data_IF_541874995175
#
_entry.id   IF_541874995175
#
_cell.length_a   1.000
_cell.length_b   1.000
_cell.length_c   1.000
_cell.angle_alpha   90.00
_cell.angle_beta   90.00
_cell.angle_gamma   90.00
#
_symmetry.space_group_name_H-M   'P 1'
#
loop_
_entity.id
_entity.type
_entity.pdbx_description
1 polymer ?
#
# COMPACT_ATOMS: atom_id res chain seq x y z
N UNK A 1 56.02 -31.36 -22.49
CA UNK A 1 54.70 -31.21 -22.63
C UNK A 1 55.28 -30.04 -24.26
N UNK A 2 54.82 -30.68 -25.45
CA UNK A 2 54.58 -30.11 -26.83
C UNK A 2 54.86 -29.03 -27.03
N UNK A 3 54.88 -28.56 -27.99
CA UNK A 3 55.05 -26.84 -28.33
C UNK A 3 53.53 -26.55 -28.32
N UNK A 4 52.40 -27.11 -28.98
CA UNK A 4 51.67 -26.90 -29.18
C UNK A 4 50.48 -27.08 -27.81
N UNK A 5 50.55 -27.56 -26.30
CA UNK A 5 50.54 -27.60 -25.27
C UNK A 5 50.48 -26.58 -24.33
N UNK A 6 51.70 -26.01 -24.54
CA UNK A 6 52.24 -24.44 -24.41
C UNK A 6 51.50 -23.88 -25.08
N UNK A 7 51.24 -23.44 -26.59
CA UNK A 7 50.72 -22.76 -26.89
C UNK A 7 48.99 -22.87 -26.54
N UNK A 8 48.52 -24.24 -26.01
CA UNK A 8 47.03 -23.67 -25.75
C UNK A 8 46.80 -23.47 -24.27
N UNK A 9 47.76 -23.68 -23.24
CA UNK A 9 47.93 -22.85 -22.48
C UNK A 9 48.15 -21.55 -21.61
N UNK A 10 49.04 -20.95 -23.12
CA UNK A 10 48.95 -19.49 -22.84
C UNK A 10 47.50 -18.70 -23.46
N UNK A 11 47.22 -19.52 -24.60
CA UNK A 11 46.10 -18.91 -24.63
C UNK A 11 44.55 -19.07 -24.07
N UNK A 12 44.85 -19.80 -22.81
CA UNK A 12 43.97 -20.18 -21.89
C UNK A 12 44.07 -19.46 -20.63
N UNK A 13 45.55 -18.80 -20.41
CA UNK A 13 45.77 -17.72 -19.33
C UNK A 13 45.78 -16.37 -19.80
N UNK A 14 45.88 -16.05 -21.04
CA UNK A 14 45.87 -14.59 -21.77
C UNK A 14 44.35 -14.59 -21.88
N UNK A 15 43.05 -15.53 -22.53
CA UNK A 15 41.91 -15.30 -22.58
C UNK A 15 41.23 -15.10 -20.52
N UNK A 16 41.87 -15.66 -19.35
CA UNK A 16 41.34 -15.47 -18.47
C UNK A 16 42.15 -14.62 -17.37
N UNK A 17 43.19 -13.73 -17.74
CA UNK A 17 43.49 -12.39 -17.76
C UNK A 17 42.91 -11.44 -18.35
N UNK A 18 42.53 -11.72 -19.65
CA UNK A 18 41.65 -10.87 -20.41
C UNK A 18 40.31 -10.52 -19.80
N UNK A 19 40.01 -11.65 -19.38
CA UNK A 19 38.18 -11.62 -18.69
C UNK A 19 38.19 -11.31 -17.66
N UNK A 20 39.29 -11.53 -16.77
CA UNK A 20 39.39 -10.60 -15.22
C UNK A 20 39.25 -9.31 -15.38
N UNK A 21 40.37 -8.81 -16.39
CA UNK A 21 40.63 -7.24 -16.50
C UNK A 21 39.35 -6.35 -16.77
N UNK A 22 38.90 -7.23 -17.91
CA UNK A 22 37.44 -6.60 -18.54
C UNK A 22 36.47 -6.79 -17.34
N UNK A 23 36.62 -7.65 -16.54
CA UNK A 23 35.59 -7.67 -15.57
C UNK A 23 35.95 -6.53 -14.70
N UNK A 24 36.54 -6.17 -13.81
CA UNK A 24 37.29 -5.17 -13.52
C UNK A 24 36.73 -3.88 -13.77
N UNK A 25 37.06 -3.57 -15.12
CA UNK A 25 36.97 -2.20 -15.55
C UNK A 25 35.29 -2.21 -16.26
N UNK A 26 34.51 -3.28 -15.86
CA UNK A 26 33.41 -3.40 -16.32
C UNK A 26 32.65 -2.92 -14.89
N UNK A 27 33.06 -3.26 -13.89
CA UNK A 27 32.74 -2.97 -12.37
C UNK A 27 32.57 -1.44 -12.07
N UNK A 28 33.90 -0.65 -12.74
CA UNK A 28 33.60 0.45 -11.83
C UNK A 28 32.60 1.59 -13.20
N UNK A 29 32.69 1.12 -14.30
CA UNK A 29 31.56 1.61 -15.28
C UNK A 29 30.04 1.54 -15.23
N UNK A 30 30.03 0.14 -14.63
CA UNK A 30 28.42 -0.23 -14.38
C UNK A 30 27.74 0.56 -13.15
N UNK A 31 29.11 1.19 -12.31
CA UNK A 31 28.50 1.83 -10.90
C UNK A 31 28.46 3.15 -11.40
N UNK A 32 28.97 3.77 -12.08
CA UNK A 32 28.93 5.09 -12.73
C UNK A 32 27.56 5.18 -13.44
N UNK A 33 26.94 3.90 -14.04
CA UNK A 33 25.82 4.14 -15.15
C UNK A 33 24.79 3.55 -14.59
N UNK A 34 24.99 2.52 -13.36
CA UNK A 34 24.01 2.57 -12.24
C UNK A 34 23.33 3.79 -11.93
N UNK A 35 23.97 4.84 -11.47
CA UNK A 35 23.19 5.85 -11.28
C UNK A 35 22.03 6.64 -12.16
N UNK A 36 22.60 6.68 -13.03
CA UNK A 36 21.97 6.86 -13.95
C UNK A 36 20.66 6.38 -15.31
N UNK A 37 21.01 4.97 -15.29
CA UNK A 37 19.92 3.88 -15.50
C UNK A 37 19.10 3.63 -14.48
N UNK A 38 19.58 3.86 -13.13
CA UNK A 38 18.47 3.51 -11.84
C UNK A 38 17.11 4.81 -11.80
N UNK A 39 17.47 5.71 -12.69
CA UNK A 39 16.70 7.21 -12.63
C UNK A 39 15.33 6.56 -13.70
N UNK A 40 16.25 6.32 -14.78
CA UNK A 40 15.52 5.55 -16.25
C UNK A 40 14.61 4.23 -15.66
N UNK A 41 15.18 3.28 -14.69
CA UNK A 41 14.69 2.14 -14.30
C UNK A 41 13.18 2.24 -13.52
N UNK A 42 13.44 3.40 -12.41
CA UNK A 42 12.21 4.21 -11.73
C UNK A 42 11.06 4.29 -12.60
N UNK A 43 11.42 4.76 -14.10
CA UNK A 43 10.33 5.45 -15.28
C UNK A 43 10.11 4.19 -15.84
N UNK A 44 10.97 2.95 -15.95
CA UNK A 44 10.50 1.47 -16.28
C UNK A 44 9.42 0.87 -15.35
N UNK A 45 9.98 0.70 -13.95
CA UNK A 45 8.99 0.26 -12.84
C UNK A 45 7.71 0.95 -12.96
N UNK A 46 7.40 2.59 -13.46
CA UNK A 46 6.05 3.29 -13.31
C UNK A 46 5.40 1.97 -14.32
N UNK A 47 5.48 2.44 -15.37
CA UNK A 47 4.85 1.78 -16.60
C UNK A 47 4.60 0.15 -16.63
N UNK A 48 5.57 -0.75 -15.59
CA UNK A 48 5.04 -1.74 -15.08
C UNK A 48 4.58 -2.35 -14.29
N UNK A 49 4.32 -1.16 -13.29
CA UNK A 49 3.16 -1.04 -12.36
C UNK A 49 2.16 -0.56 -12.69
N UNK A 50 1.79 -0.19 -13.98
CA UNK A 50 0.37 -0.16 -14.74
C UNK A 50 0.14 -0.80 -15.33
N UNK A 51 0.53 -1.58 -15.30
CA UNK A 51 0.17 -3.12 -16.37
C UNK A 51 -0.05 -4.32 -14.98
N UNK A 52 0.46 -4.26 -13.87
CA UNK A 52 1.16 -5.85 -13.81
C UNK A 52 1.18 -4.86 -11.67
N UNK A 53 -0.28 -5.07 -10.95
CA UNK A 53 0.14 -4.83 -9.50
C UNK A 53 0.51 -5.90 -8.89
N UNK A 54 2.14 -5.07 -8.59
CA UNK A 54 2.29 -6.52 -7.52
C UNK A 54 2.57 -6.87 -6.29
N UNK A 55 1.70 -8.05 -6.83
CA UNK A 55 1.52 -9.57 -5.29
C UNK A 55 2.69 -9.44 -4.78
N UNK A 56 3.27 -8.93 -4.31
CA UNK A 56 4.23 -8.93 -3.07
C UNK A 56 3.80 -9.55 -2.16
N UNK A 57 3.78 -11.44 -2.19
CA UNK A 57 3.59 -11.81 -1.52
C UNK A 57 3.73 -11.89 -0.03
N UNK A 58 3.76 -11.35 1.12
CA UNK A 58 3.77 -11.23 2.12
C UNK A 58 3.59 -12.73 2.73
N UNK A 59 4.36 -13.15 3.51
CA UNK A 59 4.28 -14.80 3.50
C UNK A 59 3.32 -14.92 4.76
N UNK A 60 2.40 -13.94 4.95
CA UNK A 60 1.22 -13.79 5.74
C UNK A 60 -0.08 -13.23 4.72
N UNK A 61 -0.04 -13.66 3.34
CA UNK A 61 -1.26 -13.45 2.74
C UNK A 61 -1.84 -14.76 2.95
N UNK A 62 -3.40 -14.78 3.95
CA UNK A 62 -3.47 -15.59 4.06
C UNK A 62 -5.07 -15.31 3.43
N UNK A 63 -5.47 -15.87 2.30
CA UNK A 63 -6.95 -15.66 1.89
C UNK A 63 -7.40 -16.68 2.35
N UNK A 64 -9.28 -16.56 3.17
CA UNK A 64 -9.90 -16.97 3.93
C UNK A 64 -11.39 -17.07 2.60
N UNK A 65 -11.15 -17.95 1.91
CA UNK A 65 -12.90 -17.77 0.71
C UNK A 65 -13.59 -18.01 2.02
N UNK A 66 -14.89 -17.40 0.91
CA UNK A 66 -16.25 -17.04 2.19
C UNK A 66 -16.84 -18.18 2.53
N UNK A 67 -16.46 -19.26 1.50
CA UNK A 67 -17.42 -20.27 2.05
C UNK A 67 -17.03 -21.18 2.92
N UNK A 68 -15.81 -21.08 3.22
CA UNK A 68 -15.19 -22.14 4.21
C UNK A 68 -15.37 -21.21 5.47
N UNK A 69 -16.09 -20.17 5.81
CA UNK A 69 -16.49 -19.53 7.27
C UNK A 69 -17.98 -20.66 7.77
N UNK A 70 -18.17 -20.45 9.01
CA UNK A 70 -19.13 -20.60 9.16
C UNK A 70 -20.83 -19.35 8.51
N UNK A 71 -21.48 -20.00 8.46
CA UNK A 71 -22.20 -18.75 7.62
C UNK A 71 -23.48 -18.99 8.39
N UNK A 72 -24.39 -17.81 8.47
CA UNK A 72 -25.83 -17.86 9.56
C UNK A 72 -26.61 -16.55 8.98
N UNK A 73 -27.56 -16.45 9.83
CA UNK A 73 -28.34 -15.01 10.05
C UNK A 73 -29.08 -14.24 8.14
N UNK A 74 -29.49 -15.69 7.73
CA UNK A 74 -29.46 -15.55 6.18
C UNK A 74 -28.79 -15.62 5.32
N UNK A 75 -27.53 -15.35 5.15
CA UNK A 75 -26.58 -15.81 4.57
C UNK A 75 -26.37 -17.12 4.07
N UNK A 76 -25.93 -17.79 3.24
CA UNK A 76 -25.79 -18.60 2.36
C UNK A 76 -24.84 -18.91 1.59
N UNK A 77 -23.94 -20.26 0.99
CA UNK A 77 -23.16 -20.44 -0.18
C UNK A 77 -24.06 -20.78 -1.47
N UNK A 78 -23.14 -20.05 -2.45
CA UNK A 78 -23.94 -20.45 -3.69
C UNK A 78 -22.30 -20.50 -4.35
N UNK A 79 -23.04 -21.12 -5.72
CA UNK A 79 -21.96 -21.60 -6.83
C UNK A 79 -22.13 -20.51 -7.37
N UNK A 80 -20.97 -19.67 -8.12
CA UNK A 80 -20.19 -18.98 -8.72
C UNK A 80 -19.13 -19.19 -9.72
N UNK A 81 -19.36 -20.09 -11.03
CA UNK A 81 -17.90 -20.34 -11.43
C UNK A 81 -17.18 -18.78 -11.91
N UNK A 82 -17.57 -17.38 -11.99
CA UNK A 82 -16.43 -16.44 -11.41
C UNK A 82 -15.72 -16.39 -10.75
N UNK A 83 -16.26 -16.87 -9.57
CA UNK A 83 -15.77 -16.70 -8.22
C UNK A 83 -14.01 -17.11 -7.76
N UNK A 84 -13.26 -17.22 -6.83
CA UNK A 84 -12.51 -17.98 -6.26
C UNK A 84 -12.92 -19.40 -5.54
N UNK A 85 -12.43 -20.55 -6.15
CA UNK A 85 -13.32 -21.01 -5.92
C UNK A 85 -14.34 -21.84 -5.92
N UNK A 86 -14.74 -21.36 -7.26
CA UNK A 86 -16.36 -21.65 -7.78
C UNK A 86 -17.66 -20.97 -6.96
N UNK A 87 -17.09 -20.22 -5.79
CA UNK A 87 -18.25 -19.74 -4.98
C UNK A 87 -18.57 -19.08 -3.84
N UNK A 88 -19.37 -18.10 -4.01
CA UNK A 88 -19.69 -17.12 -3.05
C UNK A 88 -20.75 -17.24 -1.81
N UNK A 89 -20.40 -16.45 -0.55
CA UNK A 89 -21.20 -16.48 0.16
C UNK A 89 -22.58 -15.00 -0.46
N UNK A 90 -23.66 -15.27 -0.54
CA UNK A 90 -24.69 -14.68 -0.67
C UNK A 90 -25.77 -14.14 0.06
N UNK A 91 -26.67 -13.55 0.35
CA UNK A 91 -27.46 -13.11 1.35
C UNK A 91 -27.37 -12.32 2.70
N UNK A 92 -25.96 -11.65 2.30
CA UNK A 92 -26.03 -10.31 2.97
C UNK A 92 -26.78 -9.34 2.64
N UNK A 93 -27.97 -9.64 2.64
CA UNK A 93 -29.06 -8.55 2.14
C UNK A 93 -30.57 -8.63 3.54
N UNK A 94 -29.92 -9.08 4.62
CA UNK A 94 -30.47 -9.35 5.52
C UNK A 94 -29.56 -9.20 6.56
N UNK A 95 -30.11 -7.45 7.92
CA UNK A 95 -29.71 -7.03 8.97
C UNK A 95 -29.47 -8.30 9.60
N UNK A 96 -27.93 -8.53 10.30
CA UNK A 96 -27.27 -9.61 11.23
C UNK A 96 -26.63 -11.17 10.56
N UNK A 97 -27.37 -11.06 9.41
CA UNK A 97 -26.37 -12.40 7.95
C UNK A 97 -25.08 -12.04 8.61
N UNK A 98 -24.15 -13.20 8.62
CA UNK A 98 -22.63 -13.21 9.11
C UNK A 98 -21.28 -14.43 8.57
N UNK A 99 -20.72 -14.02 8.73
CA UNK A 99 -20.00 -15.08 8.37
C UNK A 99 -18.62 -14.72 9.40
N UNK A 100 -18.15 -16.53 9.95
CA UNK A 100 -16.92 -16.30 10.93
C UNK A 100 -16.11 -17.63 10.51
N UNK A 101 -14.92 -16.96 10.14
CA UNK A 101 -13.91 -18.16 10.21
C UNK A 101 -12.82 -18.28 11.27
N UNK A 102 -12.42 -19.29 11.45
CA UNK A 102 -11.19 -19.50 12.43
C UNK A 102 -9.68 -19.03 11.46
N UNK A 103 -8.98 -18.17 12.19
CA UNK A 103 -7.60 -17.50 11.44
C UNK A 103 -6.56 -17.66 13.03
N UNK A 104 -5.45 -18.22 12.39
CA UNK A 104 -4.29 -18.62 12.83
C UNK A 104 -3.18 -17.40 12.82
N UNK A 105 -3.48 -16.87 13.85
CA UNK A 105 -2.49 -15.87 13.31
C UNK A 105 -1.07 -16.05 14.34
N UNK A 106 -0.12 -15.88 12.76
CA UNK A 106 1.11 -16.23 12.97
C UNK A 106 2.31 -15.51 14.40
N UNK A 107 1.76 -14.65 14.22
CA UNK A 107 2.72 -13.65 15.41
C UNK A 107 1.58 -12.72 16.09
N UNK A 108 1.71 -12.47 17.29
CA UNK A 108 1.46 -10.92 17.54
C UNK A 108 1.25 -9.66 16.74
N UNK A 109 0.40 -9.06 16.66
CA UNK A 109 0.76 -7.50 15.76
C UNK A 109 -0.48 -7.10 14.91
N UNK A 110 -0.50 -5.88 14.39
CA UNK A 110 -1.87 -5.43 13.80
C UNK A 110 -1.60 -6.21 12.27
N UNK A 111 -3.27 -6.53 11.75
CA UNK A 111 -3.23 -6.69 10.97
C UNK A 111 -4.62 -6.08 10.20
N UNK A 112 -4.13 -6.15 8.62
CA UNK A 112 -5.48 -5.25 7.90
C UNK A 112 -5.82 -6.49 7.15
N UNK A 113 -7.19 -6.49 6.95
CA UNK A 113 -8.29 -7.34 6.20
C UNK A 113 -8.86 -6.41 5.11
N UNK A 114 -8.84 -7.03 3.78
CA UNK A 114 -9.02 -6.67 2.26
C UNK A 114 -10.55 -8.04 1.90
N UNK A 115 -11.78 -7.05 1.09
CA UNK A 115 -12.85 -8.14 0.96
C UNK A 115 -13.02 -8.04 -0.64
N UNK A 116 -12.45 -8.99 -0.97
CA UNK A 116 -13.34 -9.39 -2.59
C UNK A 116 -14.99 -9.29 -2.25
N UNK A 117 -15.60 -8.90 -2.83
CA UNK A 117 -17.28 -8.76 -3.11
C UNK A 117 -17.43 -8.24 -4.25
N UNK A 118 -18.84 -8.66 -4.90
CA UNK A 118 -19.56 -8.25 -5.88
C UNK A 118 -21.33 -7.44 -5.30
N UNK A 119 -21.39 -6.45 -5.63
CA UNK A 119 -22.41 -5.38 -5.55
C UNK A 119 -23.73 -6.34 -6.45
N UNK A 120 -24.94 -6.42 -6.48
CA UNK A 120 -26.23 -6.53 -7.19
C UNK A 120 -26.16 -5.43 -7.80
N UNK A 121 -25.83 -4.33 -8.00
CA UNK A 121 -25.89 -3.45 -9.26
C UNK A 121 -25.04 -2.54 -9.33
N UNK A 122 -24.92 -1.38 -9.85
CA UNK A 122 -23.95 -0.12 -10.01
C UNK A 122 -24.41 0.81 -9.25
N UNK A 123 -25.28 0.84 -8.76
CA UNK A 123 -25.87 2.21 -7.91
C UNK A 123 -26.07 1.49 -6.16
N UNK A 124 -26.14 0.44 -6.04
CA UNK A 124 -26.35 -0.71 -4.99
C UNK A 124 -26.02 0.12 -3.77
N UNK A 125 -26.89 0.46 -2.61
CA UNK A 125 -26.24 0.88 -1.35
C UNK A 125 -25.12 0.63 -0.47
N UNK A 126 -24.49 1.82 -0.09
CA UNK A 126 -23.34 1.58 0.72
C UNK A 126 -23.70 0.50 1.43
N UNK A 127 -22.45 -0.61 1.50
CA UNK A 127 -22.29 -1.93 2.60
C UNK A 127 -21.51 -1.68 3.73
N UNK A 128 -22.35 -1.86 4.99
CA UNK A 128 -21.61 -1.65 5.85
C UNK A 128 -21.79 -2.76 6.68
N UNK A 129 -20.59 -3.37 7.31
CA UNK A 129 -20.57 -4.68 8.75
C UNK A 129 -19.81 -3.90 9.62
N UNK A 130 -20.30 -4.81 10.60
CA UNK A 130 -19.67 -5.10 12.08
C UNK A 130 -18.58 -5.99 11.54
N UNK A 131 -17.38 -5.61 12.31
CA UNK A 131 -16.32 -6.73 12.62
C UNK A 131 -16.11 -6.98 13.77
N UNK A 132 -16.27 -8.13 14.48
CA UNK A 132 -15.13 -8.70 15.66
C UNK A 132 -13.89 -9.72 15.66
N UNK A 133 -13.60 -9.83 16.82
CA UNK A 133 -12.03 -10.73 16.79
C UNK A 133 -12.54 -11.22 17.99
N UNK A 134 -12.96 -12.30 17.61
CA UNK A 134 -13.31 -13.12 19.44
C UNK A 134 -14.14 -13.03 20.15
N UNK A 135 -15.11 -12.26 18.99
CA UNK A 135 -16.24 -11.76 19.46
C UNK A 135 -16.59 -10.28 20.33
N UNK A 136 -15.72 -9.46 19.95
CA UNK A 136 -15.08 -8.25 20.55
C UNK A 136 -14.93 -7.03 19.62
N UNK A 137 -15.53 -5.61 19.54
CA UNK A 137 -14.78 -4.83 18.67
C UNK A 137 -13.52 -4.07 19.78
N UNK A 138 -12.62 -3.92 18.63
CA UNK A 138 -11.07 -3.80 19.48
C UNK A 138 -11.14 -2.19 19.24
N UNK A 139 -12.29 -1.20 18.58
CA UNK A 139 -12.64 0.13 18.76
C UNK A 139 -13.82 0.01 18.54
N UNK A 140 -14.07 1.84 19.00
CA UNK A 140 -15.52 2.28 18.54
C UNK A 140 -15.91 2.24 17.40
N UNK A 141 -15.27 2.45 16.72
CA UNK A 141 -15.25 2.83 14.98
C UNK A 141 -15.39 1.65 14.20
N UNK A 142 -15.42 0.21 14.58
CA UNK A 142 -15.49 -1.14 14.21
C UNK A 142 -16.83 -1.11 14.18
N UNK A 143 -17.82 -0.59 14.09
CA UNK A 143 -19.41 -1.03 14.93
C UNK A 143 -20.35 -0.44 13.22
N UNK A 144 -19.17 0.36 12.19
CA UNK A 144 -19.77 0.56 11.18
C UNK A 144 -18.35 0.94 9.93
N UNK A 145 -18.62 -0.81 9.58
CA UNK A 145 -17.17 -0.41 8.41
C UNK A 145 -17.95 -0.49 7.46
N UNK A 146 -17.39 0.78 6.28
CA UNK A 146 -18.16 0.99 5.27
C UNK A 146 -17.10 0.25 4.04
N UNK A 147 -17.71 -0.62 3.30
CA UNK A 147 -17.28 -1.13 1.94
C UNK A 147 -17.55 -0.18 1.11
N UNK A 148 -16.70 1.11 0.62
CA UNK A 148 -16.77 2.00 -0.30
C UNK A 148 -17.30 1.88 -1.58
N UNK A 149 -18.58 2.48 -1.87
CA UNK A 149 -19.60 2.52 -3.07
C UNK A 149 -18.98 3.62 -3.61
N UNK A 150 -17.84 3.99 -3.92
CA UNK A 150 -17.22 5.05 -4.29
C UNK A 150 -17.43 5.08 -5.98
N UNK A 151 -18.24 5.90 -6.74
CA UNK A 151 -18.11 5.83 -8.29
C UNK A 151 -17.31 6.25 -8.93
N UNK A 152 -15.93 6.26 -8.40
CA UNK A 152 -14.96 6.77 -8.72
C UNK A 152 -14.05 5.63 -9.30
N UNK A 153 -13.69 5.56 -11.04
CA UNK A 153 -13.08 4.56 -11.60
C UNK A 153 -13.71 3.34 -11.49
N UNK A 154 -13.85 2.46 -12.62
CA UNK A 154 -13.05 2.24 -13.32
C UNK A 154 -14.21 2.02 -14.79
N UNK A 155 -12.94 2.68 -15.88
CA UNK A 155 -13.71 1.90 -17.58
C UNK A 155 -14.14 0.68 -17.48
N UNK A 156 -14.69 -0.37 -16.29
CA UNK A 156 -14.83 -1.84 -16.07
C UNK A 156 -15.98 -1.86 -15.45
N UNK A 157 -17.12 -1.83 -16.25
CA UNK A 157 -18.42 -2.17 -16.01
C UNK A 157 -18.34 -3.86 -15.37
N UNK A 158 -17.63 -4.06 -14.28
CA UNK A 158 -17.63 -4.88 -13.31
C UNK A 158 -17.98 -4.94 -12.02
N UNK A 159 -19.25 -5.40 -11.28
CA UNK A 159 -19.84 -5.32 -10.06
C UNK A 159 -18.76 -5.73 -8.31
N UNK A 160 -17.72 -6.09 -9.31
CA UNK A 160 -16.80 -6.68 -8.32
C UNK A 160 -15.75 -5.66 -7.84
N UNK A 161 -15.32 -5.98 -6.63
CA UNK A 161 -15.10 -4.73 -6.13
C UNK A 161 -13.39 -5.57 -4.78
N UNK A 162 -12.71 -5.28 -4.88
CA UNK A 162 -11.07 -5.20 -3.49
C UNK A 162 -11.12 -4.25 -2.62
N UNK A 163 -11.75 -3.90 -1.52
CA UNK A 163 -11.74 -3.06 -0.57
C UNK A 163 -10.97 -3.32 0.58
N UNK A 164 -10.25 -2.38 1.44
CA UNK A 164 -10.14 -2.99 2.98
C UNK A 164 -10.92 -2.24 3.69
N UNK A 165 -11.30 -2.98 5.08
CA UNK A 165 -11.88 -2.80 5.87
C UNK A 165 -11.67 -1.16 6.83
N UNK A 166 -12.09 -0.34 5.93
CA UNK A 166 -11.75 1.26 5.98
C UNK A 166 -12.60 1.91 6.48
N UNK A 167 -12.94 3.40 7.16
CA UNK A 167 -13.62 4.37 7.76
C UNK A 167 -14.28 4.67 6.35
N UNK A 168 -15.48 5.28 6.30
CA UNK A 168 -16.05 6.41 5.24
C UNK A 168 -15.24 7.23 4.43
N UNK A 169 -14.82 6.80 3.47
CA UNK A 169 -14.43 8.07 2.22
C UNK A 169 -13.05 8.10 2.42
N UNK A 170 -12.13 7.70 3.16
CA UNK A 170 -10.69 7.74 2.82
C UNK A 170 -9.54 6.30 2.53
N UNK A 171 -10.15 5.03 2.52
CA UNK A 171 -9.53 4.00 2.39
C UNK A 171 -8.60 3.50 3.18
N UNK A 172 -8.09 4.10 4.08
CA UNK A 172 -6.86 3.90 5.04
C UNK A 172 -7.39 2.56 5.82
N UNK A 173 -6.83 1.28 5.19
CA UNK A 173 -7.26 -0.12 6.38
C UNK A 173 -7.09 0.10 7.59
N UNK A 174 -8.26 -0.43 8.28
CA UNK A 174 -8.23 -0.63 10.05
C UNK A 174 -7.01 -1.67 10.34
N UNK A 175 -6.37 -1.65 11.47
CA UNK A 175 -5.22 -2.16 12.00
C UNK A 175 -5.97 -3.44 13.27
N UNK A 176 -6.03 -4.39 12.75
CA UNK A 176 -6.70 -5.33 13.73
C UNK A 176 -5.76 -5.69 14.79
N UNK A 177 -5.37 -5.98 16.01
CA UNK A 177 -4.40 -6.46 16.71
C UNK A 177 -4.88 -7.95 17.05
N UNK A 178 -4.14 -8.90 16.85
CA UNK A 178 -3.94 -9.82 17.17
C UNK A 178 -2.96 -10.61 17.88
N UNK A 179 -2.97 -11.67 18.89
CA UNK A 179 -2.19 -12.27 19.09
C UNK A 179 -1.71 -13.50 18.97
N UNK A 180 -0.68 -14.10 18.61
CA UNK A 180 0.16 -15.30 18.18
C UNK A 180 -0.84 -16.74 18.23
N UNK A 181 -2.05 -17.15 17.72
CA UNK A 181 -2.58 -18.40 17.76
C UNK A 181 -4.29 -17.87 16.90
N UNK A 182 -5.04 -19.43 17.50
CA UNK A 182 -5.63 -19.15 16.93
C UNK A 182 -7.10 -17.92 17.17
N UNK A 183 -7.58 -17.22 16.60
CA UNK A 183 -8.76 -16.65 16.63
C UNK A 183 -9.81 -16.33 15.86
N UNK A 184 -11.13 -16.02 16.16
CA UNK A 184 -12.55 -16.11 15.49
C UNK A 184 -12.46 -14.52 14.97
N UNK A 185 -12.89 -14.61 13.77
CA UNK A 185 -13.08 -13.32 13.16
C UNK A 185 -14.34 -13.29 12.59
N UNK A 186 -15.28 -12.56 13.02
CA UNK A 186 -16.66 -12.21 12.50
C UNK A 186 -16.80 -11.20 11.66
N UNK A 187 -17.50 -11.51 10.60
CA UNK A 187 -18.13 -10.24 10.03
C UNK A 187 -19.70 -10.69 10.09
N UNK A 188 -20.52 -9.36 10.52
CA UNK A 188 -22.01 -9.15 10.22
C UNK A 188 -22.67 -7.98 9.47
N UNK A 189 -23.86 -8.23 8.61
CA UNK A 189 -24.10 -7.53 7.84
C UNK A 189 -25.04 -6.41 9.31
N UNK A 190 -24.85 -4.75 8.54
CA UNK A 190 -25.32 -3.87 9.18
C UNK A 190 -26.52 -3.43 7.69
N UNK A 191 -26.05 -2.97 6.82
CA UNK A 191 -26.88 -2.60 5.95
C UNK A 191 -26.16 -2.63 4.66
N UNK A 192 -27.26 -2.60 3.22
CA UNK A 192 -26.30 -2.87 1.27
C UNK A 192 -26.76 -4.20 1.40
N UNK A 193 -26.43 -4.79 0.49
CA UNK A 193 -26.43 -6.22 -0.27
C UNK A 193 -24.97 -6.20 -1.02
N UNK A 194 -24.57 -7.30 -1.35
CA UNK A 194 -23.78 -7.90 -1.51
C UNK A 194 -23.14 -9.48 -1.41
N UNK A 195 -22.34 -9.78 -2.51
CA UNK A 195 -22.36 -11.00 -2.60
C UNK A 195 -20.39 -11.53 -1.76
N UNK A 196 -20.06 -12.11 -0.98
CA UNK A 196 -18.57 -12.14 -0.64
C UNK A 196 -18.04 -13.31 -1.55
N UNK A 197 -16.55 -13.31 -1.86
CA UNK A 197 -15.93 -13.90 -2.29
C UNK A 197 -14.85 -14.54 -1.34
N UNK A 198 -13.80 -13.75 -0.77
CA UNK A 198 -13.04 -14.12 0.34
C UNK A 198 -12.60 -12.43 0.82
N UNK A 199 -11.82 -12.98 2.01
CA UNK A 199 -11.02 -11.83 2.82
C UNK A 199 -9.77 -12.07 2.56
N UNK A 200 -9.09 -11.30 2.74
CA UNK A 200 -7.28 -11.60 2.50
C UNK A 200 -7.23 -10.84 3.47
N UNK A 201 -5.92 -11.29 4.73
CA UNK A 201 -5.94 -10.96 5.90
C UNK A 201 -4.06 -10.53 5.48
N UNK A 202 -3.50 -9.24 5.80
CA UNK A 202 -2.26 -9.04 5.73
C UNK A 202 -1.80 -8.29 6.87
N UNK A 203 -0.37 -8.97 7.26
CA UNK A 203 0.24 -8.77 8.03
C UNK A 203 1.09 -9.82 8.95
N UNK A 204 1.10 -9.36 9.92
CA UNK A 204 1.47 -8.68 11.16
C UNK A 204 2.13 -7.35 10.42
N UNK A 205 1.73 -5.94 11.09
CA UNK A 205 3.25 -4.87 10.47
C UNK A 205 4.28 -4.87 10.97
N UNK A 206 5.50 -5.44 10.09
CA UNK A 206 6.53 -5.23 10.69
C UNK A 206 7.06 -4.26 11.28
N UNK A 207 6.99 -3.10 10.45
CA UNK A 207 7.86 -1.70 11.30
C UNK A 207 6.73 -0.49 11.02
N UNK A 208 6.57 0.62 11.66
CA UNK A 208 6.09 1.79 11.36
C UNK A 208 6.93 2.97 12.07
N UNK A 209 7.68 3.60 11.21
CA UNK A 209 8.56 4.56 11.57
C UNK A 209 7.70 6.04 10.96
N UNK A 210 8.42 6.65 11.92
CA UNK A 210 7.45 8.37 11.38
C UNK A 210 8.43 9.03 12.23
N UNK A 211 7.76 10.43 11.30
CA UNK A 211 8.94 11.60 12.10
C UNK A 211 7.40 12.40 12.60
N UNK A 212 7.56 13.14 13.44
CA UNK A 212 6.11 14.03 13.97
C UNK A 212 6.02 15.45 12.70
N UNK A 213 5.07 16.22 12.24
CA UNK A 213 4.34 16.82 10.99
C UNK A 213 5.12 18.40 12.07
N UNK A 214 5.44 18.82 12.94
CA UNK A 214 6.24 20.23 13.32
C UNK A 214 8.06 19.93 13.40
N UNK A 215 8.08 18.33 13.10
CA UNK A 215 10.12 17.91 12.94
C UNK A 215 10.36 17.84 11.37
N UNK A 216 9.82 18.95 10.25
CA UNK A 216 10.38 19.17 9.71
C UNK A 216 12.17 19.51 9.07
N UNK A 217 12.60 18.83 8.34
CA UNK A 217 14.26 19.31 7.74
C UNK A 217 13.86 20.48 6.79
N UNK A 218 13.20 20.54 6.01
CA UNK A 218 13.11 22.27 5.04
C UNK A 218 11.42 22.38 4.77
N UNK A 219 11.60 23.83 4.78
CA UNK A 219 9.98 24.11 4.56
C UNK A 219 10.56 25.42 3.59
N UNK A 220 9.00 25.49 2.34
CA UNK A 220 8.94 27.24 1.52
C UNK A 220 9.14 28.38 2.54
N UNK A 221 8.74 28.26 3.93
CA UNK A 221 8.46 29.22 4.87
C UNK A 221 7.84 28.72 6.40
N UNK A 222 8.04 30.02 7.16
CA UNK A 222 8.21 29.02 8.85
C UNK A 222 5.78 29.26 9.17
N UNK A 223 6.29 27.74 9.32
CA UNK A 223 4.79 27.44 10.21
C UNK A 223 4.82 27.31 11.02
N UNK A 224 3.28 27.27 11.56
CA UNK A 224 2.89 27.23 13.08
C UNK A 224 3.20 26.08 13.63
N UNK A 225 3.28 26.02 14.68
CA UNK A 225 2.80 24.61 15.92
C UNK A 225 2.56 25.08 16.97
N UNK A 226 0.99 23.98 16.75
CA UNK A 226 0.07 24.24 18.04
C UNK A 226 0.25 23.11 18.53
N UNK A 227 -0.61 23.10 19.77
CA UNK A 227 -0.87 21.90 20.81
C UNK A 227 -2.23 21.62 20.02
N UNK A 228 -2.08 19.60 19.98
CA UNK A 228 -3.75 19.57 20.04
C UNK A 228 -3.57 18.53 20.75
N UNK A 229 -5.38 18.15 21.01
CA UNK A 229 -5.83 16.88 21.63
C UNK A 229 -5.38 16.03 20.67
N UNK A 230 -4.67 14.51 21.04
CA UNK A 230 -4.62 13.33 20.65
C UNK A 230 -3.76 13.40 19.50
N UNK A 231 -2.87 14.61 19.24
CA UNK A 231 -1.36 14.71 18.49
C UNK A 231 -0.62 14.03 19.36
N UNK A 232 0.30 13.20 18.56
CA UNK A 232 0.80 11.97 18.60
C UNK A 232 1.80 12.21 20.11
N UNK A 233 2.07 13.51 19.72
CA UNK A 233 2.95 14.12 20.73
C UNK A 233 2.65 15.26 21.36
N UNK A 234 1.46 15.46 21.10
CA UNK A 234 0.93 16.84 21.50
C UNK A 234 0.77 18.26 21.19
N UNK A 235 1.36 17.72 19.49
CA UNK A 235 2.09 19.04 18.92
C UNK A 235 0.93 18.69 16.88
N UNK A 236 1.27 19.97 16.39
CA UNK A 236 0.98 19.69 15.32
C UNK A 236 1.30 20.61 14.12
N UNK A 237 1.72 20.56 12.88
CA UNK A 237 2.06 21.38 11.92
C UNK A 237 0.92 22.14 11.92
N UNK A 238 0.48 23.45 11.60
CA UNK A 238 -0.62 24.03 11.19
C UNK A 238 -0.04 25.70 10.65
N UNK A 239 -1.58 26.32 9.75
CA UNK A 239 -0.76 27.45 8.72
C UNK A 239 -0.64 26.88 7.85
N UNK A 240 -0.23 25.82 7.00
CA UNK A 240 0.05 24.88 5.85
C UNK A 240 -1.06 24.78 4.57
N UNK A 241 -1.22 26.17 4.25
CA UNK A 241 -2.92 26.27 3.61
C UNK A 241 -2.25 27.01 2.39
N UNK A 242 -1.27 27.91 1.86
CA UNK A 242 -1.45 28.68 0.53
C UNK A 242 -0.82 27.55 -0.35
N UNK A 243 -1.44 28.11 -1.63
CA UNK A 243 -0.65 27.45 -2.63
C UNK A 243 0.81 27.13 -3.11
N UNK A 244 1.64 26.68 -3.15
CA UNK A 244 3.07 26.52 -3.34
C UNK A 244 4.08 26.06 -2.53
N UNK A 245 3.45 26.75 -0.88
CA UNK A 245 3.73 26.25 0.13
C UNK A 245 4.16 24.40 0.30
N UNK A 246 5.21 24.27 0.94
CA UNK A 246 6.04 23.10 0.69
C UNK A 246 6.65 22.87 2.28
N UNK A 247 6.42 21.52 2.58
CA UNK A 247 7.13 20.84 3.68
C UNK A 247 8.04 19.99 2.79
N UNK A 248 9.20 19.53 4.02
CA UNK A 248 9.89 18.18 4.12
C UNK A 248 10.38 17.86 4.90
N UNK A 249 10.15 16.19 4.82
CA UNK A 249 10.15 15.68 6.05
C UNK A 249 11.79 15.03 5.56
N UNK A 250 12.77 14.16 6.97
CA UNK A 250 13.82 13.14 6.66
C UNK A 250 13.32 12.13 7.71
N UNK A 251 13.39 10.94 6.76
CA UNK A 251 12.84 9.48 7.64
C UNK A 251 14.04 8.33 7.57
N UNK A 252 14.53 8.39 8.75
CA UNK A 252 15.52 6.76 8.69
C UNK A 252 14.40 5.78 8.52
N UNK A 253 14.87 5.16 7.02
CA UNK A 253 14.67 3.66 6.88
C UNK A 253 14.96 2.89 7.21
N UNK A 254 14.92 1.65 8.22
CA UNK A 254 15.39 0.99 9.22
C UNK A 254 16.25 -0.08 8.91
N UNK A 255 15.60 -0.45 7.71
CA UNK A 255 16.18 -1.76 6.45
C UNK A 255 15.37 -1.78 6.01
N UNK A 256 16.15 -2.59 4.88
CA UNK A 256 16.16 -2.20 2.85
C UNK A 256 14.32 -2.83 3.14
N UNK A 257 13.68 -2.66 2.43
CA UNK A 257 11.88 -3.14 1.66
C UNK A 257 11.26 -2.54 1.27
N UNK A 258 10.02 -2.65 0.90
CA UNK A 258 8.92 -2.43 0.82
C UNK A 258 7.92 -1.24 1.71
N UNK A 259 8.06 -0.34 1.30
CA UNK A 259 6.85 0.60 2.45
C UNK A 259 6.47 1.59 1.69
N UNK A 260 5.04 1.40 2.74
CA UNK A 260 3.99 2.60 1.99
C UNK A 260 3.73 3.64 2.75
N UNK A 261 3.73 5.08 2.45
CA UNK A 261 3.61 6.29 3.03
C UNK A 261 2.34 6.54 3.07
N UNK A 262 2.01 7.28 4.51
CA UNK A 262 0.86 7.55 5.75
C UNK A 262 1.37 8.90 6.05
N UNK A 263 0.40 9.61 6.01
CA UNK A 263 0.30 11.13 7.34
C UNK A 263 -1.05 11.06 8.44
N UNK A 264 -1.07 11.36 9.49
CA UNK A 264 -2.08 11.30 10.02
C UNK A 264 -2.23 13.60 9.94
N UNK A 265 -3.63 13.73 10.05
CA UNK A 265 -3.86 14.56 9.46
C UNK A 265 -5.50 15.41 10.26
N UNK A 266 -5.73 16.42 10.38
CA UNK A 266 -6.97 17.06 10.49
C UNK A 266 -7.73 17.92 9.64
N UNK A 267 -8.57 18.29 9.27
CA UNK A 267 -9.19 18.91 8.32
C UNK A 267 -10.50 19.45 8.77
N UNK A 268 -10.98 20.71 9.29
CA UNK A 268 -12.10 20.75 10.27
C UNK A 268 -13.07 21.11 8.84
N UNK A 269 -13.32 21.87 7.94
CA UNK A 269 -13.83 22.59 6.80
C UNK A 269 -14.09 21.18 5.68
N UNK A 270 -15.67 21.33 5.94
CA UNK A 270 -16.35 20.13 4.55
C UNK A 270 -16.27 20.73 3.48
N UNK A 271 -16.47 21.93 3.32
CA UNK A 271 -16.33 23.21 2.30
C UNK A 271 -14.88 22.99 1.55
N UNK A 272 -14.14 22.80 2.14
CA UNK A 272 -12.59 22.70 1.21
C UNK A 272 -12.08 21.42 1.03
N UNK A 273 -11.64 21.54 -0.27
CA UNK A 273 -11.12 20.30 -1.40
C UNK A 273 -9.40 20.78 -0.66
N UNK A 274 -8.90 19.70 -0.10
CA UNK A 274 -7.66 19.82 0.45
C UNK A 274 -6.95 18.95 -0.76
N UNK A 275 -6.19 19.69 -1.39
CA UNK A 275 -5.45 18.63 -2.51
C UNK A 275 -3.40 19.12 -2.22
N UNK A 276 -2.92 18.12 -2.18
CA UNK A 276 -1.12 17.89 -1.73
C UNK A 276 -0.77 17.27 -2.94
N UNK A 277 0.91 17.93 -3.45
CA UNK A 277 1.65 17.29 -4.42
C UNK A 277 2.44 16.66 -3.48
N UNK A 278 2.99 15.26 -3.76
CA UNK A 278 3.86 14.92 -3.08
C UNK A 278 4.87 13.90 -3.92
N UNK A 279 6.10 14.11 -2.90
CA UNK A 279 7.61 14.07 -3.14
C UNK A 279 8.02 12.73 -2.56
N UNK A 280 8.92 11.92 -3.22
CA UNK A 280 10.22 11.31 -2.11
C UNK A 280 11.28 11.17 -3.18
N UNK A 281 12.06 11.71 -2.15
CA UNK A 281 14.00 12.28 -2.71
C UNK A 281 13.76 13.04 -3.98
N UNK A 282 12.92 14.42 -3.40
CA UNK A 282 13.13 14.81 -4.10
C UNK A 282 11.81 15.12 -6.02
N UNK A 283 11.23 13.42 -5.91
CA UNK A 283 10.69 13.29 -7.39
C UNK A 283 8.85 12.61 -6.59
N UNK A 284 8.30 13.20 -7.76
CA UNK A 284 7.19 12.55 -8.27
C UNK A 284 7.49 11.21 -8.41
N UNK A 285 6.84 10.09 -8.02
CA UNK A 285 6.83 8.99 -8.33
C UNK A 285 5.95 8.13 -9.53
N UNK A 286 4.75 8.63 -9.05
CA UNK A 286 2.98 8.52 -9.84
C UNK A 286 2.21 9.41 -10.16
N UNK A 287 2.44 9.46 -11.40
CA UNK A 287 1.49 10.51 -11.34
C UNK A 287 0.37 11.30 -10.68
N UNK A 288 -0.57 10.34 -9.91
CA UNK A 288 -1.73 11.04 -8.99
C UNK A 288 -0.89 11.22 -7.81
N UNK A 289 0.21 11.52 -7.24
CA UNK A 289 0.91 12.08 -6.39
C UNK A 289 1.23 13.52 -6.51
N UNK A 290 1.14 14.18 -7.83
CA UNK A 290 0.69 15.86 -7.94
C UNK A 290 -0.55 16.43 -7.54
N UNK A 291 -1.45 15.11 -7.00
CA UNK A 291 -3.11 15.52 -6.70
C UNK A 291 -3.50 14.45 -5.46
N UNK A 292 -3.17 14.56 -4.33
CA UNK A 292 -3.30 13.51 -2.76
C UNK A 292 -4.19 14.49 -2.85
N UNK A 293 -5.43 14.16 -2.85
CA UNK A 293 -6.34 14.59 -1.74
C UNK A 293 -6.10 13.98 -0.62
N UNK A 294 -7.15 15.11 0.47
CA UNK A 294 -7.42 14.68 1.64
C UNK A 294 -8.51 15.12 1.88
N UNK A 295 -9.36 13.90 3.12
CA UNK A 295 -10.80 14.11 3.17
C UNK A 295 -11.43 14.95 4.58
N UNK A 296 -12.02 15.66 4.65
CA UNK A 296 -12.83 16.28 6.16
C UNK A 296 -12.34 15.14 7.19
N UNK A 297 -11.91 15.69 8.33
CA UNK A 297 -11.75 14.91 9.35
C UNK A 297 -12.81 15.10 10.56
N UNK A 298 -13.89 15.85 10.38
CA UNK A 298 -15.09 16.45 10.92
C UNK A 298 -14.71 17.20 11.87
N UNK A 299 -13.79 17.68 12.29
CA UNK A 299 -13.13 18.78 13.24
C UNK A 299 -11.90 19.22 13.46
N UNK A 300 -10.87 20.20 14.12
CA UNK A 300 -9.95 20.83 14.07
C UNK A 300 -9.00 20.14 15.16
N UNK A 301 -9.17 19.05 15.49
CA UNK A 301 -8.28 18.39 16.64
C UNK A 301 -8.45 19.14 17.89
N UNK A 302 -10.11 19.29 17.80
CA UNK A 302 -10.42 19.03 19.57
C UNK A 302 -10.82 18.33 20.42
N UNK A 303 -11.36 17.47 19.48
CA UNK A 303 -11.62 15.86 20.08
C UNK A 303 -10.42 14.71 19.53
N UNK A 304 -10.42 13.67 20.01
CA UNK A 304 -9.65 12.53 20.13
C UNK A 304 -9.80 11.47 18.41
N UNK A 305 -11.12 12.01 18.12
CA UNK A 305 -11.66 11.45 16.50
C UNK A 305 -11.46 12.35 15.49
N UNK A 306 -11.19 13.64 15.57
CA UNK A 306 -10.72 14.59 14.59
C UNK A 306 -9.49 14.21 14.09
N UNK A 307 -8.93 13.25 14.06
CA UNK A 307 -7.86 13.02 13.48
C UNK A 307 -7.98 11.50 12.60
N UNK A 308 -7.55 11.73 10.74
CA UNK A 308 -7.71 10.88 10.06
C UNK A 308 -6.27 11.01 9.85
N UNK A 309 -6.28 9.61 8.82
CA UNK A 309 -4.65 8.90 8.43
C UNK A 309 -4.90 9.20 6.81
N UNK A 310 -4.19 9.31 6.31
CA UNK A 310 -3.99 9.30 4.34
C UNK A 310 -2.93 8.59 4.22
N UNK A 311 -3.29 7.47 3.50
CA UNK A 311 -2.13 6.40 2.94
C UNK A 311 -2.06 6.74 1.63
N UNK A 312 -1.17 6.56 1.19
CA UNK A 312 -0.54 7.24 -0.74
C UNK A 312 -1.08 5.42 -1.14
N UNK A 313 -2.28 5.59 -2.37
CA UNK A 313 -2.53 4.50 -2.52
C UNK A 313 -2.82 5.36 -4.34
N UNK A 314 -3.11 3.81 -4.82
CA UNK A 314 -3.80 3.98 -6.41
C UNK A 314 -5.30 4.62 -6.57
N UNK A 315 -5.54 5.47 -7.28
CA UNK A 315 -7.32 5.75 -6.97
C UNK A 315 -7.98 5.49 -7.77
N UNK A 316 -7.93 4.11 -8.48
CA UNK A 316 -8.55 3.07 -9.25
C UNK A 316 -8.46 1.64 -7.74
N UNK A 317 -7.84 1.33 -7.79
CA UNK A 317 -7.84 0.38 -6.78
C UNK A 317 -7.66 0.17 -5.66
N UNK A 318 -6.97 1.87 -4.84
CA UNK A 318 -7.55 2.17 -3.32
C UNK A 318 -6.03 0.79 -2.98
N UNK A 319 -5.32 0.25 -3.57
CA UNK A 319 -4.24 -0.49 -2.64
C UNK A 319 -3.22 0.48 -2.76
N UNK A 320 -2.12 0.59 -1.31
CA UNK A 320 -1.21 1.12 -0.86
C UNK A 320 -0.05 1.10 -2.23
N UNK A 321 0.63 1.90 -2.06
CA UNK A 321 1.90 2.04 -2.87
C UNK A 321 2.74 1.46 -1.74
N UNK A 322 3.19 0.68 -2.77
CA UNK A 322 4.86 -0.30 -1.91
C UNK A 322 5.77 -0.04 -2.78
N UNK A 323 6.72 0.46 -2.07
CA UNK A 323 7.89 1.71 -2.54
C UNK A 323 9.38 0.76 -1.97
N UNK A 324 10.34 0.29 -2.77
CA UNK A 324 11.33 0.04 -2.26
C UNK A 324 11.99 1.18 -1.79
N UNK A 325 12.49 0.81 -0.18
CA UNK A 325 12.89 1.69 0.30
C UNK A 325 14.40 0.74 0.71
N UNK A 326 15.42 1.30 0.31
CA UNK A 326 16.88 0.81 1.15
C UNK A 326 17.04 1.59 2.48
N UNK A 327 17.42 0.79 3.39
CA UNK A 327 18.19 1.32 4.60
C UNK A 327 18.61 2.33 4.70
N UNK A 328 18.40 3.36 5.68
CA UNK A 328 19.23 4.94 5.51
C UNK A 328 17.93 6.23 5.47
N UNK A 329 18.60 7.34 5.15
CA UNK A 329 17.59 7.96 4.96
C UNK A 329 17.07 8.60 3.53
N UNK A 330 15.06 8.53 3.84
CA UNK A 330 14.96 9.30 2.81
C UNK A 330 14.16 10.87 2.88
N UNK A 331 13.86 11.33 1.95
CA UNK A 331 13.23 12.70 2.04
C UNK A 331 11.85 12.63 1.68
N UNK A 332 10.47 12.83 2.54
CA UNK A 332 9.34 13.08 1.50
C UNK A 332 8.58 14.80 1.78
N UNK A 333 8.48 15.29 0.81
CA UNK A 333 8.15 16.08 0.32
C UNK A 333 6.68 16.47 0.51
N UNK A 334 5.94 17.40 0.99
CA UNK A 334 4.14 17.51 0.69
C UNK A 334 4.56 19.06 0.30
N UNK A 335 3.91 19.36 -1.00
CA UNK A 335 3.57 20.75 -1.15
C UNK A 335 1.98 20.92 -1.47
N UNK A 336 1.65 22.16 -0.80
CA UNK A 336 0.25 22.48 -1.05
C UNK A 336 -0.63 23.15 -2.38
N UNK A 337 -1.56 22.15 -2.60
CA UNK A 337 -2.14 22.68 -4.21
C UNK A 337 -3.06 23.48 -3.68
N UNK A 338 -4.36 22.48 -2.90
CA UNK A 338 -5.29 23.84 -2.29
C UNK A 338 -5.57 23.38 -0.67
N UNK A 339 -6.41 24.12 -0.19
CA UNK A 339 -6.69 24.23 1.59
C UNK A 339 -6.19 23.91 2.25
N UNK A 340 -6.16 23.87 3.54
CA UNK A 340 -5.94 23.79 4.85
C UNK A 340 -5.54 22.45 5.17
N UNK A 341 -4.56 22.02 5.96
CA UNK A 341 -4.57 20.94 6.83
C UNK A 341 -3.66 20.89 7.83
N UNK A 342 -3.77 20.61 9.02
CA UNK A 342 -2.97 20.36 9.88
C UNK A 342 -1.86 18.75 9.93
N UNK A 343 -0.35 18.68 10.16
CA UNK A 343 -0.19 17.47 10.38
C UNK A 343 0.29 17.28 11.55
N UNK A 344 0.20 15.67 12.05
CA UNK A 344 0.44 15.18 13.15
C UNK A 344 1.94 14.53 12.89
N UNK A 345 1.76 13.49 11.94
CA UNK A 345 3.26 12.94 11.75
C UNK A 345 2.91 12.76 10.19
N UNK A 346 4.28 12.11 9.43
CA UNK A 346 4.26 11.89 8.46
C UNK A 346 5.06 9.85 8.89
N UNK A 347 4.88 9.40 8.01
CA UNK A 347 5.10 7.87 7.99
C UNK A 347 5.42 6.78 7.04
N UNK A 348 6.26 6.24 7.31
CA UNK A 348 6.36 4.86 6.47
C UNK A 348 6.20 3.47 7.41
N UNK A 349 5.42 2.68 6.18
CA UNK A 349 5.20 1.02 7.11
C UNK A 349 5.17 0.12 5.78
N UNK A 350 5.95 -0.75 6.71
CA UNK A 350 6.09 -2.00 6.11
C UNK A 350 5.64 -3.36 6.96
N UNK A 351 5.07 -4.58 5.97
CA UNK A 351 5.06 -5.64 6.49
C UNK A 351 5.73 -7.06 6.52
N UNK A 352 5.59 -7.79 7.23
CA UNK A 352 6.38 -9.00 7.31
C UNK A 352 5.83 -10.03 6.05
N UNK A 353 7.07 -10.17 5.42
CA UNK A 353 6.84 -11.25 4.48
C UNK A 353 6.77 -10.09 2.50
N UNK A 354 6.29 -8.70 3.05
CA UNK A 354 6.74 -7.98 1.57
C UNK A 354 8.15 -7.41 1.47
N UNK A 355 8.73 -8.31 1.94
CA UNK A 355 10.57 -7.76 1.54
C UNK A 355 11.14 -9.28 0.71
N UNK A 356 10.30 -10.49 0.81
CA UNK A 356 10.60 -11.73 0.06
C UNK A 356 9.76 -11.90 -1.33
N UNK A 357 10.13 -11.16 -2.04
CA UNK A 357 10.00 -11.36 -3.31
C UNK A 357 11.62 -11.04 -3.69
N UNK A 358 12.54 -12.34 -3.26
CA UNK A 358 14.22 -12.29 -4.03
C UNK A 358 13.43 -12.28 -5.35
N UNK A 359 13.43 -11.15 -6.39
CA UNK A 359 14.04 -11.42 -7.47
C UNK A 359 15.07 -12.29 -7.62
N UNK A 360 14.93 -13.03 -7.62
CA UNK A 360 16.48 -13.91 -8.31
C UNK A 360 16.83 -13.67 -9.47
N UNK A 361 18.22 -14.17 -9.37
CA UNK A 361 19.28 -13.01 -10.81
C UNK A 361 18.61 -13.67 -12.09
N UNK A 362 17.67 -15.06 -12.14
CA UNK A 362 17.17 -15.46 -13.56
C UNK A 362 15.86 -14.53 -13.66
N UNK A 363 14.93 -14.19 -12.39
CA UNK A 363 13.82 -13.58 -12.77
C UNK A 363 13.89 -11.93 -13.56
N UNK A 364 15.54 -11.40 -12.82
CA UNK A 364 15.77 -10.38 -13.27
C UNK A 364 16.71 -10.86 -14.89
N UNK A 365 16.91 -11.19 -15.34
CA UNK A 365 17.75 -11.85 -16.79
C UNK A 365 16.40 -12.48 -17.38
N UNK A 366 15.50 -12.86 -16.97
CA UNK A 366 14.71 -13.00 -17.96
C UNK A 366 14.03 -11.65 -18.38
N UNK A 367 13.59 -10.56 -17.25
CA UNK A 367 13.23 -9.48 -17.32
C UNK A 367 13.94 -8.49 -18.69
N UNK A 368 15.34 -8.70 -18.36
CA UNK A 368 15.92 -8.49 -19.25
C UNK A 368 16.38 -8.89 -21.02
N UNK A 369 15.98 -10.01 -20.64
CA UNK A 369 15.59 -11.00 -21.83
C UNK A 369 14.70 -11.00 -22.95
N UNK A 370 13.56 -10.50 -22.22
CA UNK A 370 12.28 -10.20 -23.19
C UNK A 370 12.03 -9.00 -23.84
N UNK A 371 13.32 -8.06 -22.65
CA UNK A 371 13.03 -6.62 -23.20
C UNK A 371 13.88 -6.38 -24.84
N UNK A 372 14.81 -7.79 -25.35
CA UNK A 372 15.60 -7.58 -26.13
C UNK A 372 15.22 -8.28 -27.18
N UNK A 373 14.32 -9.01 -27.04
CA UNK A 373 12.76 -9.55 -28.23
C UNK A 373 12.21 -8.78 -28.32
N UNK A 374 11.70 -7.41 -27.50
CA UNK A 374 10.58 -6.80 -28.23
C UNK A 374 11.27 -5.89 -28.48
N UNK A 375 12.38 -5.31 -28.30
CA UNK A 375 13.38 -4.16 -29.41
C UNK A 375 13.83 -5.04 -30.67
N UNK A 376 13.55 -6.01 -31.01
CA UNK A 376 14.34 -6.46 -32.56
C UNK A 376 12.65 -7.21 -32.39
N UNK A 377 11.36 -6.89 -32.25
CA UNK A 377 10.32 -7.06 -33.22
C UNK A 377 9.88 -5.83 -33.62
N UNK A 378 10.13 -4.47 -32.80
CA UNK A 378 9.55 -3.24 -33.07
C UNK A 378 10.16 -2.40 -34.72
N UNK A 379 11.02 -3.69 -35.30
CA UNK A 379 11.90 -3.17 -36.39
C UNK A 379 10.96 -3.82 -37.91
N UNK A 380 9.74 -4.20 -38.02
CA UNK A 380 9.08 -4.61 -38.78
C UNK A 380 8.12 -3.78 -39.17
#
# INVERSE_FOLDING_TARGET
>A
MSRNVKLVLVAILTLVLGVQILADVWVDEITAKKGEDLKSFLSLTQKYQDDNWLKVNSKIQKTLEAESGKVGGGARVQDVLSASGEKVVTGFNQEGAYIEWEFDAPARGMYEFWFKYILPEEDAEPVVVDITIDGKHQFLEMTNIYFNSVKYASAIETLERIEPASDKDNGVPFGFIMEKGKHKIRIENISGDFDLDYIKISGPVKRFVFTQGEDYSASSSEFEVVKRIAASRGKALSGFENPGDWVEWKIDVPEDGLYSVFFRYTLGDRSSECVRSIQLNGKTLFPDWEEVRFYPTDGWSEKRNDWKERRLEDPESRQPYYIYMPKGEVTIRMEVVSGPLEIDYVGLLTRDGEIKGELNFWDYLRLLWQQIIGFFVSFN
#
